data_IF_053735252536
#
_entry.id   IF_053735252536
#
_cell.length_a   1.000
_cell.length_b   1.000
_cell.length_c   1.000
_cell.angle_alpha   90.00
_cell.angle_beta   90.00
_cell.angle_gamma   90.00
#
_symmetry.space_group_name_H-M   'P 1'
#
loop_
_entity.id
_entity.type
_entity.pdbx_description
1 polymer ?
#
# COMPACT_ATOMS: atom_id res chain seq x y z
N UNK A 1 8.41 -31.66 23.57
CA UNK A 1 8.18 -30.64 21.96
C UNK A 1 7.66 -29.44 22.82
N UNK A 2 7.68 -28.32 22.72
CA UNK A 2 7.20 -27.08 23.43
C UNK A 2 6.12 -26.59 22.73
N UNK A 3 5.13 -26.05 23.39
CA UNK A 3 4.50 -24.98 22.95
C UNK A 3 4.36 -23.60 22.31
N UNK A 4 5.60 -23.55 21.75
CA UNK A 4 6.19 -22.15 21.98
C UNK A 4 6.42 -22.00 20.43
N UNK A 5 6.33 -22.52 19.55
CA UNK A 5 6.90 -22.70 18.36
C UNK A 5 5.83 -21.91 17.34
N UNK A 6 4.69 -21.75 17.79
CA UNK A 6 3.44 -21.25 16.71
C UNK A 6 3.33 -19.99 16.12
N UNK A 7 4.12 -18.97 17.15
CA UNK A 7 4.14 -17.43 17.44
C UNK A 7 5.11 -17.40 16.19
N UNK A 8 5.71 -18.07 15.33
CA UNK A 8 6.50 -17.58 14.01
C UNK A 8 6.10 -17.98 12.29
N UNK A 9 4.86 -17.33 12.66
CA UNK A 9 4.29 -17.47 11.58
C UNK A 9 4.83 -16.47 10.08
N UNK A 10 5.67 -16.96 9.57
CA UNK A 10 6.28 -15.90 8.49
C UNK A 10 5.39 -14.81 8.27
N UNK A 11 6.02 -13.47 8.74
CA UNK A 11 5.10 -12.25 8.92
C UNK A 11 5.16 -11.53 7.20
N UNK A 12 6.48 -12.24 6.45
CA UNK A 12 7.22 -11.72 5.09
C UNK A 12 6.35 -12.25 3.72
N UNK A 13 5.20 -13.23 3.96
CA UNK A 13 4.48 -13.79 3.14
C UNK A 13 3.19 -13.22 3.03
N UNK A 14 3.07 -12.44 3.85
CA UNK A 14 1.61 -12.27 3.82
C UNK A 14 1.45 -10.84 3.38
N UNK A 15 2.16 -10.15 3.35
CA UNK A 15 1.73 -8.23 2.60
C UNK A 15 2.03 -8.93 0.96
N UNK A 16 3.39 -9.90 0.39
CA UNK A 16 3.22 -10.12 -0.83
C UNK A 16 2.25 -11.07 -1.39
N UNK A 17 1.76 -12.06 -0.69
CA UNK A 17 0.46 -12.79 -1.41
C UNK A 17 -0.66 -11.80 -1.00
N UNK A 18 -0.83 -10.33 -0.33
CA UNK A 18 -1.95 -9.57 -0.38
C UNK A 18 -1.98 -8.91 -1.59
N UNK A 19 -0.62 -8.42 -1.48
CA UNK A 19 -0.46 -7.23 -2.72
C UNK A 19 -0.50 -7.92 -4.07
N UNK A 20 0.02 -9.03 -4.41
CA UNK A 20 -0.10 -9.98 -5.59
C UNK A 20 -2.02 -10.15 -5.49
N UNK A 21 -2.57 -10.64 -4.57
CA UNK A 21 -4.43 -11.01 -4.48
C UNK A 21 -4.93 -9.59 -5.44
N UNK A 22 -4.56 -8.51 -4.96
CA UNK A 22 -4.94 -7.29 -5.24
C UNK A 22 -4.36 -6.79 -6.41
N UNK A 23 -3.48 -7.31 -6.94
CA UNK A 23 -3.25 -6.76 -8.29
C UNK A 23 -4.01 -7.78 -9.05
N UNK A 24 -4.04 -9.06 -8.90
CA UNK A 24 -4.71 -10.09 -10.03
C UNK A 24 -6.61 -9.95 -9.50
N UNK A 25 -6.75 -9.27 -8.90
CA UNK A 25 -8.60 -9.00 -8.87
C UNK A 25 -9.32 -8.45 -7.83
N UNK A 26 -8.38 -6.62 -7.53
CA UNK A 26 -8.78 -5.60 -7.42
C UNK A 26 -9.15 -4.99 -7.74
N UNK A 27 -10.06 -3.99 -7.77
CA UNK A 27 -10.80 -3.23 -8.46
C UNK A 27 -9.79 -1.78 -8.65
N UNK A 28 -9.91 -1.15 -9.81
CA UNK A 28 -9.31 0.24 -9.59
C UNK A 28 -10.14 1.68 -9.24
N UNK A 29 -9.56 2.38 -8.39
CA UNK A 29 -9.87 3.91 -8.62
C UNK A 29 -8.97 4.71 -8.09
N UNK A 30 -9.10 6.37 -8.28
CA UNK A 30 -8.41 7.47 -8.52
C UNK A 30 -7.79 7.52 -6.56
N UNK A 31 -7.22 7.69 -6.14
CA UNK A 31 -6.39 8.30 -5.30
C UNK A 31 -5.28 9.88 -5.35
N UNK A 32 -5.10 9.98 -3.84
CA UNK A 32 -4.26 11.04 -3.89
C UNK A 32 -3.12 10.90 -2.63
N UNK A 33 -1.80 11.12 -2.82
CA UNK A 33 -0.67 11.52 -1.72
C UNK A 33 -1.51 12.18 -1.19
N UNK A 34 -1.50 12.44 0.23
CA UNK A 34 -1.53 13.51 1.43
C UNK A 34 -0.24 13.54 2.07
N UNK A 35 0.90 12.64 2.25
CA UNK A 35 1.84 12.31 3.16
C UNK A 35 2.94 11.30 2.78
N UNK A 36 4.59 11.23 3.00
CA UNK A 36 5.38 10.85 2.79
C UNK A 36 6.31 10.48 4.06
N UNK A 37 6.78 9.83 3.71
CA UNK A 37 8.46 9.42 4.42
C UNK A 37 9.27 9.05 3.93
N UNK A 38 10.36 9.78 3.99
CA UNK A 38 11.91 9.78 3.48
C UNK A 38 12.88 9.29 4.45
N UNK A 39 14.05 8.59 3.53
CA UNK A 39 15.03 8.07 4.39
C UNK A 39 16.19 9.25 4.41
N UNK A 40 17.31 9.03 5.06
CA UNK A 40 18.47 10.16 5.24
C UNK A 40 19.08 10.47 3.82
N UNK A 41 18.71 10.06 2.59
CA UNK A 41 19.22 10.30 1.67
C UNK A 41 18.15 10.91 0.83
N UNK A 42 16.60 11.36 1.34
CA UNK A 42 15.78 11.59 0.97
C UNK A 42 15.04 10.81 -0.24
N UNK A 43 15.23 9.54 -0.32
CA UNK A 43 14.13 8.73 -1.14
C UNK A 43 12.90 8.39 -0.24
N UNK A 44 11.84 8.98 -0.66
CA UNK A 44 10.83 8.22 -0.29
C UNK A 44 10.42 6.58 -0.05
N UNK A 45 10.46 6.52 0.78
CA UNK A 45 10.17 5.07 1.40
C UNK A 45 8.37 4.35 1.58
N UNK A 46 8.17 5.21 2.37
CA UNK A 46 6.36 5.34 2.74
C UNK A 46 5.60 6.52 2.11
N UNK A 47 4.64 5.94 1.61
CA UNK A 47 3.57 6.86 1.89
C UNK A 47 2.42 6.71 2.18
N UNK A 48 1.49 7.79 2.09
CA UNK A 48 0.16 8.16 2.80
C UNK A 48 -0.76 8.24 1.83
N UNK A 49 -1.82 7.54 1.42
CA UNK A 49 -3.05 8.49 0.44
C UNK A 49 -4.50 8.06 0.89
N UNK A 50 -5.05 8.72 0.42
CA UNK A 50 -6.42 8.71 0.42
C UNK A 50 -7.10 8.36 -1.07
N UNK A 51 -8.55 7.92 -0.88
CA UNK A 51 -9.22 7.30 -1.80
C UNK A 51 -11.09 7.12 -1.79
N UNK A 52 -11.76 7.60 -2.50
CA UNK A 52 -13.27 7.41 -2.36
C UNK A 52 -13.91 6.40 -2.87
N UNK A 53 -14.67 5.61 -2.09
CA UNK A 53 -15.26 4.28 -2.63
C UNK A 53 -17.02 5.26 -1.98
N UNK A 54 -17.80 4.97 -2.98
CA UNK A 54 -18.97 5.27 -2.80
C UNK A 54 -19.96 6.89 -1.85
N UNK A 55 -18.84 7.70 -1.51
CA UNK A 55 -18.95 8.98 -1.21
C UNK A 55 -18.38 8.54 0.49
N UNK A 56 -17.39 7.16 0.90
CA UNK A 56 -16.75 7.18 1.71
C UNK A 56 -15.14 6.91 1.27
N UNK A 57 -14.78 7.95 2.22
CA UNK A 57 -13.12 8.11 2.30
C UNK A 57 -12.33 6.92 2.94
N UNK A 58 -11.24 6.17 2.12
CA UNK A 58 -10.52 5.71 3.13
C UNK A 58 -9.09 6.22 2.75
N UNK A 59 -8.52 5.87 3.88
CA UNK A 59 -6.80 6.63 4.45
C UNK A 59 -6.20 4.99 4.32
N UNK A 60 -4.85 4.77 3.87
CA UNK A 60 -4.02 3.81 4.10
C UNK A 60 -2.40 4.04 4.29
N UNK A 61 -1.72 3.65 4.01
CA UNK A 61 -0.53 3.48 4.18
C UNK A 61 0.68 2.51 3.59
N UNK A 62 1.24 2.49 2.72
CA UNK A 62 2.12 1.62 2.60
C UNK A 62 3.30 1.95 1.68
N UNK A 63 4.64 0.97 2.03
CA UNK A 63 5.67 0.72 2.12
C UNK A 63 6.16 0.62 0.43
N UNK A 64 6.94 1.67 -0.08
CA UNK A 64 7.51 1.42 -1.41
C UNK A 64 8.06 0.73 -1.96
N UNK A 65 8.07 -0.41 -2.60
CA UNK A 65 8.73 -1.61 -3.58
C UNK A 65 10.35 -0.78 -4.24
N UNK A 66 11.22 -1.40 -4.37
CA UNK A 66 12.41 -0.95 -5.34
C UNK A 66 11.93 -0.15 -6.04
N UNK A 67 11.00 -0.82 -7.29
CA UNK A 67 10.98 -0.27 -8.58
C UNK A 67 9.87 0.74 -8.16
N UNK A 68 8.59 1.07 -7.09
CA UNK A 68 8.40 2.37 -7.02
C UNK A 68 9.19 3.13 -6.28
N UNK A 69 10.24 3.09 -5.80
CA UNK A 69 11.27 3.83 -5.41
C UNK A 69 12.11 4.91 -6.72
N UNK A 70 12.29 3.58 -7.81
CA UNK A 70 12.68 4.49 -8.91
C UNK A 70 12.10 5.21 -9.33
N UNK A 71 10.55 5.64 -9.27
CA UNK A 71 9.80 6.66 -9.49
C UNK A 71 9.17 7.80 -8.64
N UNK A 72 10.06 8.22 -7.48
CA UNK A 72 9.49 8.77 -6.84
C UNK A 72 8.89 10.17 -6.98
N UNK A 73 8.96 11.03 -7.97
CA UNK A 73 7.87 11.78 -8.93
C UNK A 73 6.62 11.63 -8.81
N UNK A 74 5.99 10.32 -8.94
CA UNK A 74 5.03 9.78 -9.04
C UNK A 74 4.11 10.09 -7.53
N UNK A 75 4.87 9.93 -6.48
CA UNK A 75 4.44 9.47 -4.64
C UNK A 75 4.61 11.07 -4.36
N UNK A 76 4.49 12.24 -4.38
CA UNK A 76 4.88 13.03 -3.80
C UNK A 76 3.92 13.43 -3.20
N UNK A 77 3.84 14.28 -1.77
CA UNK A 77 2.31 14.35 -1.44
C UNK A 77 1.68 15.53 -2.55
N UNK A 78 0.14 15.54 -2.77
CA UNK A 78 -0.24 15.93 -3.66
C UNK A 78 -0.68 15.28 -4.97
N UNK A 79 0.48 13.93 -5.25
CA UNK A 79 0.07 13.33 -6.74
C UNK A 79 -1.18 12.71 -6.37
N UNK A 80 -1.79 12.62 -7.95
CA UNK A 80 -2.61 11.68 -8.18
C UNK A 80 -2.41 10.33 -8.32
N UNK A 81 -2.39 9.07 -7.80
CA UNK A 81 -2.49 7.97 -7.60
C UNK A 81 -3.73 7.01 -8.02
N UNK A 82 -3.24 5.79 -8.61
CA UNK A 82 -3.97 4.59 -9.42
C UNK A 82 -3.75 3.76 -8.01
N UNK A 83 -5.19 3.61 -7.06
CA UNK A 83 -5.28 2.95 -6.33
C UNK A 83 -5.85 1.34 -6.10
N UNK A 84 -5.38 0.55 -6.01
CA UNK A 84 -6.02 -1.01 -6.13
C UNK A 84 -6.78 -1.27 -5.16
N UNK A 85 -7.71 -1.86 -5.15
CA UNK A 85 -8.43 -2.39 -3.32
C UNK A 85 -9.43 -3.00 -3.88
N UNK A 86 -9.73 -3.87 -3.01
CA UNK A 86 -10.66 -5.35 -2.84
C UNK A 86 -12.03 -4.77 -2.47
N UNK A 87 -12.80 -4.70 -3.19
CA UNK A 87 -14.24 -4.54 -3.29
C UNK A 87 -15.39 -4.83 -1.88
N UNK A 88 -15.06 -5.79 -1.42
CA UNK A 88 -15.53 -6.69 -0.33
C UNK A 88 -15.07 -6.35 1.20
N UNK A 89 -13.71 -5.63 1.21
CA UNK A 89 -13.13 -4.69 1.94
C UNK A 89 -11.85 -3.87 1.63
N UNK A 90 -12.81 -2.81 1.06
CA UNK A 90 -11.90 -1.35 0.84
C UNK A 90 -10.89 -0.90 1.62
N UNK A 91 -11.02 -0.73 2.39
CA UNK A 91 -9.94 -0.51 3.33
C UNK A 91 -8.77 -1.36 2.97
N UNK A 92 -8.42 -2.31 2.19
CA UNK A 92 -7.50 -3.49 2.11
C UNK A 92 -6.91 -2.65 0.88
N UNK A 93 -6.29 -2.30 0.71
CA UNK A 93 -5.64 -1.66 -0.87
C UNK A 93 -3.87 -1.39 -1.13
N UNK A 94 -3.61 -1.12 -1.94
CA UNK A 94 -2.31 -0.67 -2.41
C UNK A 94 -2.05 0.14 -3.59
N UNK A 95 -1.25 1.36 -3.67
CA UNK A 95 -0.95 1.63 -5.03
C UNK A 95 0.11 1.15 -6.06
N UNK A 96 -0.44 1.37 -6.75
CA UNK A 96 0.12 0.59 -7.94
C UNK A 96 1.50 1.49 -8.88
#
# INVERSE_FOLDING_TARGET
MGIRDFFKRNKTDGEAERREALLRSGRITEGSIFDVITDEAGAITHVFYNYEINGVEYESSQLLDARQQEHPGDYFPGARVTVRFNPRQPGNSVVV
#
